data_IF_668633333254
#
_entry.id   IF_668633333254
#
_cell.length_a   1.000
_cell.length_b   1.000
_cell.length_c   1.000
_cell.angle_alpha   90.00
_cell.angle_beta   90.00
_cell.angle_gamma   90.00
#
_symmetry.space_group_name_H-M   'P 1'
#
loop_
_entity.id
_entity.type
_entity.pdbx_description
1 polymer ?
#
# COMPACT_ATOMS: atom_id res chain seq x y z
N UNK A 1 -21.74 9.79 -38.86
CA UNK A 1 -21.06 9.52 -37.45
C UNK A 1 -20.40 11.04 -37.30
N UNK A 2 -21.51 11.82 -36.41
CA UNK A 2 -20.89 12.80 -35.86
C UNK A 2 -19.18 12.64 -35.07
N UNK A 3 -18.02 12.94 -35.60
CA UNK A 3 -17.09 12.96 -34.35
C UNK A 3 -17.00 13.76 -33.39
N UNK A 4 -16.91 12.82 -32.27
CA UNK A 4 -17.38 13.63 -30.40
C UNK A 4 -15.92 14.42 -30.78
N UNK A 5 -15.69 16.08 -30.22
CA UNK A 5 -14.83 16.95 -30.72
C UNK A 5 -13.31 16.15 -30.07
N UNK A 6 -12.47 16.25 -30.32
CA UNK A 6 -11.85 15.81 -29.61
C UNK A 6 -10.62 16.85 -28.60
N UNK A 7 -11.52 16.72 -27.37
CA UNK A 7 -11.08 17.43 -26.18
C UNK A 7 -9.29 17.66 -26.12
N UNK A 8 -8.70 18.82 -25.84
CA UNK A 8 -6.90 19.00 -26.32
C UNK A 8 -6.60 19.80 -24.99
N UNK A 9 -5.50 19.10 -23.93
CA UNK A 9 -4.84 19.61 -22.84
C UNK A 9 -3.23 19.88 -23.11
N UNK A 10 -2.76 20.63 -22.42
CA UNK A 10 -0.99 20.93 -22.51
C UNK A 10 -0.74 19.73 -21.55
N UNK A 11 -1.45 19.65 -20.50
CA UNK A 11 -0.66 18.40 -19.48
C UNK A 11 -1.74 17.72 -18.75
N UNK A 12 -1.96 16.71 -18.76
CA UNK A 12 -3.39 15.57 -18.01
C UNK A 12 -2.57 15.08 -17.30
N UNK A 13 -2.94 14.75 -15.45
CA UNK A 13 -2.66 14.36 -15.14
C UNK A 13 -3.91 12.92 -14.50
N UNK A 14 -3.21 11.94 -14.37
CA UNK A 14 -4.08 10.27 -14.11
C UNK A 14 -3.88 10.12 -12.74
N UNK A 15 -5.22 10.42 -12.02
CA UNK A 15 -5.25 9.60 -10.59
C UNK A 15 -5.05 10.76 -9.79
N UNK A 16 -6.27 11.55 -8.93
CA UNK A 16 -6.30 12.30 -7.65
C UNK A 16 -6.14 11.76 -6.43
N UNK A 17 -5.14 10.84 -6.35
CA UNK A 17 -4.48 10.58 -5.31
C UNK A 17 -3.64 11.63 -4.58
N UNK A 18 -2.41 11.38 -3.81
CA UNK A 18 -1.40 12.18 -3.20
C UNK A 18 -0.39 12.51 -3.73
N UNK A 19 -0.49 12.06 -5.03
CA UNK A 19 0.87 11.94 -6.14
C UNK A 19 0.13 12.94 -7.12
N UNK A 20 -0.66 12.81 -7.49
CA UNK A 20 -1.28 13.47 -8.47
C UNK A 20 -1.69 14.60 -8.04
N UNK A 21 -2.40 14.89 -6.99
CA UNK A 21 -2.46 15.98 -6.21
C UNK A 21 -1.68 16.90 -6.09
N UNK A 22 -0.31 16.25 -5.43
CA UNK A 22 1.01 16.92 -4.93
C UNK A 22 1.48 17.41 -6.51
N UNK A 23 1.33 16.76 -7.50
CA UNK A 23 2.09 17.56 -8.98
C UNK A 23 1.15 18.25 -9.16
N UNK A 24 -0.08 18.14 -8.96
CA UNK A 24 -1.17 19.52 -9.33
C UNK A 24 -0.85 20.87 -8.82
N UNK A 25 -0.54 20.66 -7.42
CA UNK A 25 -0.15 21.53 -6.13
C UNK A 25 0.61 22.24 -6.92
N UNK A 26 2.15 21.93 -7.38
CA UNK A 26 3.39 22.38 -7.73
C UNK A 26 2.80 23.07 -9.57
N UNK A 27 2.26 22.42 -10.01
CA UNK A 27 1.49 23.02 -11.45
C UNK A 27 0.67 24.55 -11.31
N UNK A 28 -0.20 24.07 -10.23
CA UNK A 28 -1.23 25.55 -9.83
C UNK A 28 -0.05 26.57 -9.48
N UNK A 29 0.83 26.27 -8.73
CA UNK A 29 1.59 27.36 -8.04
C UNK A 29 2.70 27.83 -8.92
N UNK A 30 2.90 27.46 -10.04
CA UNK A 30 3.26 28.25 -11.29
C UNK A 30 2.13 28.90 -12.30
N UNK A 31 1.22 28.42 -12.17
CA UNK A 31 0.15 29.32 -13.02
C UNK A 31 -0.16 28.45 -14.26
N UNK A 32 0.05 27.06 -14.27
CA UNK A 32 0.30 26.02 -15.29
C UNK A 32 -1.11 25.12 -15.70
N UNK A 33 -1.56 25.53 -16.74
CA UNK A 33 -2.96 24.81 -17.01
C UNK A 33 -2.94 23.44 -17.00
N UNK A 34 -3.75 22.62 -16.26
CA UNK A 34 -3.64 21.23 -16.71
C UNK A 34 -5.25 20.95 -15.96
N UNK A 35 -5.41 19.40 -16.26
CA UNK A 35 -6.08 18.93 -15.66
C UNK A 35 -5.87 17.71 -15.22
N UNK A 36 -6.44 17.01 -13.82
CA UNK A 36 -6.72 15.86 -13.33
C UNK A 36 -7.97 15.20 -13.55
N UNK A 37 -7.59 13.69 -13.96
CA UNK A 37 -8.72 12.68 -14.71
C UNK A 37 -8.82 11.57 -13.08
N UNK A 38 -9.96 11.45 -12.93
CA UNK A 38 -9.90 10.49 -11.32
C UNK A 38 -11.38 9.66 -11.57
N UNK A 39 -10.93 8.34 -11.75
CA UNK A 39 -11.96 7.34 -12.33
C UNK A 39 -13.22 7.15 -11.03
N UNK A 40 -12.84 7.76 -9.83
CA UNK A 40 -14.27 7.57 -8.85
C UNK A 40 -14.03 9.40 -8.45
N UNK A 41 -13.80 9.32 -6.63
CA UNK A 41 -14.06 10.43 -5.86
C UNK A 41 -12.40 10.25 -5.73
N UNK A 42 -11.77 12.51 -5.04
CA UNK A 42 -10.49 11.94 -4.56
C UNK A 42 -10.26 11.67 -2.93
N UNK A 43 -9.57 10.28 -3.14
CA UNK A 43 -9.59 9.53 -2.15
C UNK A 43 -10.10 8.18 -2.40
N UNK A 44 -10.20 7.77 -3.83
CA UNK A 44 -11.11 6.49 -4.57
C UNK A 44 -10.82 5.41 -3.90
N UNK A 45 -9.32 4.81 -3.91
CA UNK A 45 -8.39 4.06 -3.54
C UNK A 45 -8.80 3.29 -1.82
N UNK A 46 -8.80 4.89 -1.39
CA UNK A 46 -9.23 3.97 -0.07
C UNK A 46 -10.55 3.97 0.41
N UNK A 47 -11.26 4.93 -0.40
CA UNK A 47 -12.62 4.22 -0.52
C UNK A 47 -13.48 3.17 -0.70
N UNK A 48 -12.98 2.67 -1.54
CA UNK A 48 -12.94 1.37 -2.36
C UNK A 48 -12.58 0.08 -2.13
N UNK A 49 -11.02 0.15 -1.54
CA UNK A 49 -10.40 -0.99 -1.68
C UNK A 49 -9.52 -0.97 -0.43
N UNK A 50 -10.15 -0.25 0.83
CA UNK A 50 -9.81 -0.83 2.00
C UNK A 50 -11.21 -1.01 2.77
N UNK A 51 -10.89 -1.74 3.60
CA UNK A 51 -11.91 -2.30 4.83
C UNK A 51 -12.32 -0.67 5.41
N UNK A 52 -13.41 -1.19 7.09
CA UNK A 52 -14.01 0.36 7.23
C UNK A 52 -13.05 0.63 8.38
N UNK A 53 -12.72 -0.69 9.12
CA UNK A 53 -11.80 -0.27 10.22
C UNK A 53 -10.15 0.31 9.66
N UNK A 54 -9.69 0.12 8.62
CA UNK A 54 -8.63 0.42 8.19
C UNK A 54 -8.27 2.02 8.91
N UNK A 55 -7.27 1.40 9.36
CA UNK A 55 -6.30 3.26 9.75
C UNK A 55 -4.82 3.21 8.97
N UNK A 56 -4.08 4.67 8.31
CA UNK A 56 -2.68 4.41 8.27
C UNK A 56 -2.16 4.27 9.37
N UNK A 57 -0.69 3.74 9.01
CA UNK A 57 0.17 2.96 9.69
C UNK A 57 1.35 3.84 10.15
N UNK A 58 1.22 5.41 9.12
CA UNK A 58 2.16 6.36 9.71
C UNK A 58 1.66 7.18 10.31
N UNK A 59 2.14 7.77 11.86
CA UNK A 59 1.22 8.53 12.37
C UNK A 59 1.47 10.13 12.13
N UNK A 60 0.25 10.70 12.08
CA UNK A 60 -0.35 11.94 11.29
C UNK A 60 0.49 12.80 11.14
N UNK A 61 1.49 12.98 12.40
CA UNK A 61 2.86 14.26 11.85
C UNK A 61 3.49 13.82 10.77
N UNK A 62 3.72 12.73 9.84
CA UNK A 62 3.86 11.90 8.74
C UNK A 62 2.85 12.41 7.81
N UNK A 63 1.63 12.41 7.50
CA UNK A 63 0.78 12.94 6.88
C UNK A 63 0.89 14.13 6.58
N UNK A 64 1.60 14.54 5.59
CA UNK A 64 2.30 15.87 4.70
C UNK A 64 2.38 16.08 3.60
N UNK A 65 1.11 16.57 2.57
CA UNK A 65 1.85 17.07 0.98
C UNK A 65 2.12 18.09 1.14
N UNK A 66 2.47 18.78 0.38
CA UNK A 66 2.79 20.01 -0.25
C UNK A 66 2.10 21.03 0.02
N UNK A 67 2.31 21.91 0.68
CA UNK A 67 2.12 23.08 1.45
C UNK A 67 0.58 23.14 2.38
N UNK A 68 0.10 21.69 2.82
CA UNK A 68 -0.99 21.18 3.72
C UNK A 68 -0.40 20.04 4.34
N UNK A 69 0.18 20.31 5.70
CA UNK A 69 0.20 19.53 6.76
C UNK A 69 -0.52 19.12 7.34
N UNK A 70 -0.91 17.67 8.14
CA UNK A 70 -1.62 17.37 9.40
C UNK A 70 -1.45 18.51 10.76
N UNK A 71 -2.53 19.12 10.46
CA UNK A 71 -2.94 20.32 11.74
C UNK A 71 -3.74 20.11 12.78
N UNK A 72 -4.28 18.55 13.39
CA UNK A 72 -5.18 18.21 14.34
C UNK A 72 -4.34 18.06 15.53
N UNK A 73 -5.16 17.67 16.72
CA UNK A 73 -4.63 17.61 17.93
C UNK A 73 -3.65 16.48 18.31
N UNK A 74 -4.05 15.60 16.92
CA UNK A 74 -3.12 13.87 17.73
C UNK A 74 -2.38 13.75 16.51
N UNK A 75 -0.87 14.25 16.81
CA UNK A 75 0.01 13.90 15.84
C UNK A 75 0.57 12.88 15.80
N UNK A 76 0.72 12.18 16.79
CA UNK A 76 1.00 10.88 17.25
C UNK A 76 -0.28 10.04 17.28
N UNK A 77 -1.72 10.43 16.76
CA UNK A 77 -2.50 9.26 16.33
C UNK A 77 -2.15 9.03 15.12
N UNK A 78 -3.45 8.28 14.19
CA UNK A 78 -3.54 7.90 13.06
C UNK A 78 -5.25 8.04 12.33
N UNK A 79 -4.51 8.20 11.00
CA UNK A 79 -5.96 9.00 10.53
C UNK A 79 -6.95 7.89 9.91
N UNK A 80 -8.17 7.24 10.24
CA UNK A 80 -8.74 6.54 9.53
C UNK A 80 -9.22 6.43 8.27
N UNK A 81 -9.74 5.47 7.73
CA UNK A 81 -10.01 5.93 6.41
C UNK A 81 -10.80 6.95 5.81
N UNK A 82 -12.15 7.01 6.24
CA UNK A 82 -12.78 8.21 6.58
C UNK A 82 -11.90 9.60 6.73
N UNK A 83 -11.17 9.71 7.30
CA UNK A 83 -10.49 11.02 7.69
C UNK A 83 -9.29 11.63 6.55
N UNK A 84 -8.56 9.93 6.12
CA UNK A 84 -7.26 10.11 5.08
C UNK A 84 -7.80 10.34 3.92
N UNK A 85 -9.45 9.82 3.36
CA UNK A 85 -9.86 10.86 2.09
C UNK A 85 -10.64 12.18 2.40
N UNK A 86 -10.87 12.46 3.45
CA UNK A 86 -11.23 13.88 3.53
C UNK A 86 -10.55 15.27 3.78
N UNK A 87 -9.03 14.02 4.39
CA UNK A 87 -7.64 14.86 4.27
C UNK A 87 -7.59 15.41 2.67
N UNK A 88 -7.64 14.12 1.86
CA UNK A 88 -7.28 14.65 0.75
C UNK A 88 -8.09 15.51 -0.03
N UNK A 89 -9.83 14.89 -0.24
CA UNK A 89 -10.51 16.41 -0.73
C UNK A 89 -10.33 17.74 0.34
N UNK A 90 -10.21 18.01 1.03
CA UNK A 90 -9.60 19.41 1.73
C UNK A 90 -8.42 19.90 0.95
N UNK A 91 -7.49 18.70 0.64
CA UNK A 91 -6.27 19.34 -0.01
C UNK A 91 -6.79 19.67 -1.41
N UNK A 92 -7.31 18.67 -2.29
CA UNK A 92 -7.59 19.13 -3.60
C UNK A 92 -8.43 20.45 -3.57
N UNK A 93 -9.31 20.89 -2.60
CA UNK A 93 -10.04 21.74 -2.50
C UNK A 93 -9.27 23.06 -2.01
N UNK A 94 -8.41 22.94 -1.21
CA UNK A 94 -7.76 24.18 -0.70
C UNK A 94 -6.62 24.48 -1.75
N UNK A 95 -5.85 24.33 -2.51
CA UNK A 95 -5.11 24.72 -3.54
C UNK A 95 -6.18 24.77 -5.22
N UNK A 96 -7.41 24.68 -5.07
CA UNK A 96 -8.50 24.34 -6.37
C UNK A 96 -7.89 23.85 -7.19
N UNK A 97 -7.46 22.42 -6.73
CA UNK A 97 -7.17 21.47 -8.05
C UNK A 97 -8.27 21.32 -8.71
N UNK A 98 -7.67 21.27 -10.47
CA UNK A 98 -8.79 21.35 -11.31
C UNK A 98 -9.35 19.76 -11.64
N UNK A 99 -9.50 18.80 -10.81
CA UNK A 99 -9.60 17.56 -10.68
C UNK A 99 -11.61 17.20 -11.40
N UNK A 100 -11.33 16.07 -12.31
CA UNK A 100 -12.57 15.55 -12.89
C UNK A 100 -12.85 14.39 -12.30
N UNK A 101 -13.93 13.99 -11.84
CA UNK A 101 -13.95 12.43 -11.11
C UNK A 101 -15.06 12.00 -11.89
N UNK A 102 -14.99 10.78 -12.07
CA UNK A 102 -16.02 9.86 -12.89
C UNK A 102 -15.11 9.85 -14.21
N UNK A 103 -14.17 9.82 -14.40
CA UNK A 103 -13.44 9.41 -15.53
C UNK A 103 -12.20 8.58 -15.47
N UNK A 104 -12.36 7.41 -16.26
CA UNK A 104 -11.30 6.65 -16.27
C UNK A 104 -10.84 6.43 -17.57
N UNK A 105 -9.50 6.65 -17.59
CA UNK A 105 -8.87 6.63 -18.63
C UNK A 105 -8.25 4.63 -18.90
N UNK A 106 -8.80 4.44 -20.21
CA UNK A 106 -8.96 3.08 -20.71
C UNK A 106 -7.75 2.89 -21.65
N UNK A 107 -7.08 3.81 -22.33
CA UNK A 107 -5.65 3.82 -22.81
C UNK A 107 -5.19 4.58 -23.02
N UNK A 108 -3.95 4.67 -23.36
CA UNK A 108 -2.51 5.85 -23.37
C UNK A 108 -1.67 5.33 -24.52
N UNK A 109 -1.76 6.25 -25.67
CA UNK A 109 -0.81 6.05 -27.40
C UNK A 109 -0.22 7.24 -27.39
N UNK A 110 0.77 7.04 -27.27
CA UNK A 110 1.69 8.05 -28.69
C UNK A 110 0.99 8.33 -29.74
N UNK A 111 1.09 9.80 -29.77
CA UNK A 111 0.65 10.50 -31.28
C UNK A 111 1.51 11.31 -31.91
N UNK A 112 1.69 11.98 -32.78
CA UNK A 112 2.37 12.83 -33.12
C UNK A 112 2.48 14.28 -32.68
N UNK A 113 1.53 14.60 -32.02
CA UNK A 113 0.91 15.76 -30.86
C UNK A 113 1.71 15.89 -29.62
N UNK A 114 2.17 14.59 -29.84
CA UNK A 114 1.96 13.91 -27.96
C UNK A 114 1.44 12.79 -27.71
N UNK A 115 -0.04 12.78 -26.71
CA UNK A 115 -0.34 11.21 -26.59
C UNK A 115 -1.80 11.76 -26.79
N UNK A 116 -2.39 10.47 -26.62
CA UNK A 116 -4.33 10.75 -26.67
C UNK A 116 -4.45 9.81 -26.04
N UNK A 117 -5.48 9.78 -24.99
CA UNK A 117 -5.84 9.78 -24.17
C UNK A 117 -7.31 9.17 -24.58
N UNK A 118 -7.61 7.19 -24.37
CA UNK A 118 -8.95 6.85 -24.43
C UNK A 118 -9.63 7.03 -22.89
N UNK A 119 -10.55 7.29 -23.37
CA UNK A 119 -12.08 6.79 -22.12
C UNK A 119 -12.98 6.04 -22.32
N UNK A 120 -13.54 5.92 -20.94
CA UNK A 120 -15.60 5.10 -21.45
C UNK A 120 -15.73 6.04 -22.37
N UNK A 121 -16.69 5.56 -23.32
CA UNK A 121 -17.50 5.27 -24.37
C UNK A 121 -17.36 6.63 -25.42
N UNK A 122 -16.21 5.99 -25.87
CA UNK A 122 -14.94 6.72 -27.35
C UNK A 122 -15.05 7.82 -26.85
N UNK A 123 -14.89 8.67 -25.80
CA UNK A 123 -14.26 9.88 -25.43
C UNK A 123 -12.94 9.92 -25.68
N UNK A 124 -12.58 10.80 -26.21
CA UNK A 124 -10.82 11.35 -26.57
C UNK A 124 -10.58 12.58 -25.82
N UNK A 125 -8.87 12.08 -25.33
CA UNK A 125 -8.43 13.28 -24.84
C UNK A 125 -7.19 13.93 -25.71
N UNK A 126 -6.95 14.58 -26.30
CA UNK A 126 -4.91 14.76 -26.59
C UNK A 126 -4.48 15.45 -25.44
N UNK A 127 -3.25 15.33 -25.19
CA UNK A 127 -2.66 15.75 -24.30
C UNK A 127 -1.05 15.68 -25.08
N UNK A 128 -0.11 17.05 -24.89
CA UNK A 128 1.24 17.18 -25.07
C UNK A 128 2.02 16.85 -23.69
N UNK A 129 1.67 16.52 -22.31
CA UNK A 129 2.36 15.82 -21.46
C UNK A 129 1.27 15.37 -20.77
N UNK A 130 1.23 13.76 -20.02
CA UNK A 130 0.71 13.46 -19.36
C UNK A 130 1.47 12.56 -18.13
N UNK A 131 0.89 12.83 -16.70
CA UNK A 131 1.63 12.62 -15.41
C UNK A 131 0.42 11.26 -15.27
N UNK A 132 1.14 10.08 -14.80
CA UNK A 132 0.57 8.87 -14.48
C UNK A 132 0.62 8.60 -13.15
N UNK A 133 -0.38 9.06 -12.37
CA UNK A 133 -0.27 9.16 -10.84
C UNK A 133 -1.27 8.32 -9.97
N UNK A 134 -1.15 6.72 -11.43
CA UNK A 134 -2.79 6.22 -10.79
C UNK A 134 -2.33 5.30 -9.23
N UNK A 135 -1.13 5.53 -9.00
CA UNK A 135 -0.41 4.96 -7.53
C UNK A 135 0.13 3.25 -7.72
N UNK A 136 0.73 2.52 -6.77
CA UNK A 136 1.44 0.96 -6.14
C UNK A 136 0.21 -0.25 -6.12
N UNK A 137 -0.94 0.26 -6.27
CA UNK A 137 -1.54 -0.95 -6.06
C UNK A 137 -2.74 -1.16 -7.32
N UNK A 138 -1.98 -1.67 -8.29
CA UNK A 138 -2.77 -1.51 -10.09
C UNK A 138 -3.70 -2.54 -9.74
N UNK A 139 -3.83 -4.00 -9.48
CA UNK A 139 -4.48 -5.30 -9.69
C UNK A 139 -4.25 -5.72 -8.92
N UNK A 140 -5.26 -6.30 -7.96
CA UNK A 140 -5.14 -8.11 -7.15
C UNK A 140 -4.03 -9.11 -7.72
N UNK A 141 -3.29 -9.33 -6.88
CA UNK A 141 -2.51 -10.77 -7.26
C UNK A 141 -3.15 -11.74 -5.99
N UNK A 142 -3.55 -12.51 -7.00
CA UNK A 142 -4.67 -13.78 -6.78
C UNK A 142 -3.72 -14.72 -7.46
N UNK A 143 -3.71 -15.98 -6.39
CA UNK A 143 -2.71 -17.39 -6.79
C UNK A 143 -3.03 -17.88 -7.72
N UNK A 144 -2.74 -18.49 -9.53
CA UNK A 144 -3.21 -19.02 -10.28
C UNK A 144 -3.78 -20.64 -10.07
N UNK A 145 -3.36 -21.13 -8.85
CA UNK A 145 -4.87 -21.82 -8.11
C UNK A 145 -6.06 -21.70 -7.42
N UNK A 146 -6.18 -20.06 -7.69
CA UNK A 146 -7.81 -19.92 -7.09
C UNK A 146 -8.71 -20.54 -7.81
N UNK A 147 -8.92 -20.72 -9.08
CA UNK A 147 -9.68 -20.84 -9.81
C UNK A 147 -9.66 -22.52 -9.40
N UNK A 148 -8.95 -23.35 -9.21
CA UNK A 148 -8.97 -24.97 -9.15
C UNK A 148 -9.53 -24.95 -7.74
N UNK A 149 -10.26 -24.54 -6.26
CA UNK A 149 -10.43 -24.18 -4.94
C UNK A 149 -12.32 -24.64 -5.60
N UNK A 150 -12.74 -25.55 -4.97
CA UNK A 150 -14.36 -25.04 -5.21
C UNK A 150 -15.05 -24.26 -4.96
N UNK A 151 -16.15 -24.11 -5.65
CA UNK A 151 -17.13 -22.49 -5.78
C UNK A 151 -18.03 -22.48 -4.52
N UNK A 152 -17.97 -23.48 -3.21
CA UNK A 152 -18.64 -23.68 -2.45
C UNK A 152 -17.96 -22.56 -1.38
N UNK A 153 -16.80 -21.89 -1.67
CA UNK A 153 -15.91 -20.63 -0.92
C UNK A 153 -16.38 -19.84 -1.40
N UNK A 154 -16.60 -18.47 -0.78
CA UNK A 154 -16.65 -16.98 -0.70
C UNK A 154 -14.74 -16.39 -0.76
N UNK A 155 -14.19 -16.37 -2.28
CA UNK A 155 -13.19 -15.94 -2.33
C UNK A 155 -12.99 -14.66 -2.89
N UNK A 156 -12.33 -13.89 -2.25
CA UNK A 156 -11.78 -12.65 -2.24
C UNK A 156 -10.80 -12.18 -1.91
N UNK A 157 -9.97 -11.00 -2.43
CA UNK A 157 -8.60 -10.16 -1.98
C UNK A 157 -9.08 -9.76 -1.61
N UNK A 158 -8.14 -8.98 -0.48
CA UNK A 158 -8.15 -8.07 0.62
C UNK A 158 -8.29 -6.68 0.37
N UNK A 159 -8.78 -6.56 -1.19
CA UNK A 159 -9.42 -4.80 -1.57
C UNK A 159 -10.87 -4.86 -1.47
N UNK A 160 -10.98 -6.52 -1.77
CA UNK A 160 -12.74 -6.30 -1.50
C UNK A 160 -13.60 -6.86 0.26
N UNK A 161 -12.25 -7.26 0.83
CA UNK A 161 -13.34 -7.14 2.24
C UNK A 161 -13.40 -6.03 2.62
N UNK A 162 -14.50 -5.45 3.33
CA UNK A 162 -15.02 -4.84 3.86
C UNK A 162 -14.98 -4.61 5.47
N UNK A 163 -15.89 -5.82 6.00
CA UNK A 163 -16.37 -5.40 7.30
C UNK A 163 -16.33 -7.23 7.60
N UNK A 164 -15.99 -7.90 9.33
CA UNK A 164 -16.69 -8.89 9.46
C UNK A 164 -18.02 -9.50 9.33
N UNK A 165 -19.33 -8.43 9.54
CA UNK A 165 -20.71 -8.28 8.88
C UNK A 165 -20.87 -8.78 7.82
N UNK A 166 -19.43 -8.19 6.52
CA UNK A 166 -19.78 -8.98 5.45
C UNK A 166 -19.60 -10.25 4.78
N UNK A 167 -19.25 -10.89 5.65
CA UNK A 167 -18.62 -12.32 5.32
C UNK A 167 -20.12 -13.41 6.29
N UNK A 168 -20.44 -14.27 5.25
CA UNK A 168 -21.45 -15.17 5.81
C UNK A 168 -20.94 -15.73 7.48
N UNK A 169 -21.45 -16.39 8.04
CA UNK A 169 -21.10 -17.47 9.54
C UNK A 169 -20.51 -18.83 8.58
N UNK A 170 -19.17 -19.03 9.75
CA UNK A 170 -18.06 -19.60 9.05
C UNK A 170 -16.84 -19.19 9.52
N UNK A 171 -15.83 -20.45 9.75
CA UNK A 171 -14.77 -19.58 9.64
C UNK A 171 -14.00 -19.19 8.40
N UNK A 172 -13.08 -18.57 8.61
CA UNK A 172 -11.94 -17.66 7.45
C UNK A 172 -10.97 -17.50 7.53
N UNK A 173 -10.12 -17.77 6.16
CA UNK A 173 -9.01 -18.18 6.27
C UNK A 173 -8.54 -16.48 5.59
N UNK A 174 -7.63 -16.01 6.43
CA UNK A 174 -6.77 -15.17 5.47
C UNK A 174 -5.14 -15.64 5.17
N UNK A 175 -5.11 -15.94 3.88
CA UNK A 175 -3.98 -15.61 2.88
C UNK A 175 -3.09 -14.90 3.01
N UNK A 176 -1.98 -15.11 3.56
CA UNK A 176 -0.61 -14.04 4.16
C UNK A 176 -0.99 -13.34 5.00
N UNK A 177 0.13 -12.83 5.86
CA UNK A 177 0.30 -12.21 6.94
C UNK A 177 1.03 -10.57 7.05
N UNK A 178 1.13 -10.40 5.80
CA UNK A 178 1.45 -9.05 5.20
C UNK A 178 0.92 -8.29 6.12
N UNK A 179 0.96 -7.14 6.00
CA UNK A 179 0.18 -5.74 6.78
C UNK A 179 -1.29 -5.76 6.60
N UNK A 180 -1.84 -6.00 5.70
CA UNK A 180 -3.51 -5.83 5.83
C UNK A 180 -3.75 -7.33 6.24
N UNK A 181 -3.16 -8.57 5.83
CA UNK A 181 -3.21 -9.77 6.17
C UNK A 181 -3.76 -9.86 7.51
N UNK A 182 -2.26 -9.31 8.58
CA UNK A 182 -2.19 -9.39 10.23
C UNK A 182 -3.27 -8.86 10.28
N UNK A 183 -3.65 -7.50 10.18
CA UNK A 183 -5.06 -6.13 10.36
C UNK A 183 -5.87 -6.97 10.07
N UNK A 184 -6.62 -7.88 9.19
CA UNK A 184 -7.88 -8.00 8.90
C UNK A 184 -8.25 -9.44 9.46
N UNK A 185 -6.82 -10.20 9.60
CA UNK A 185 -7.66 -11.57 10.89
C UNK A 185 -7.66 -11.12 12.17
N UNK A 186 -6.62 -9.90 12.66
CA UNK A 186 -6.83 -9.52 14.04
C UNK A 186 -8.26 -8.22 14.28
N UNK A 187 -8.92 -7.65 12.72
CA UNK A 187 -10.47 -7.67 12.79
C UNK A 187 -11.18 -8.66 13.12
N UNK A 188 -11.14 -9.32 12.36
CA UNK A 188 -12.09 -10.84 12.32
C UNK A 188 -12.05 -12.10 13.89
N UNK A 189 -10.97 -11.51 14.10
CA UNK A 189 -11.29 -11.93 15.85
C UNK A 189 -11.69 -11.42 17.06
N UNK A 190 -11.34 -10.08 16.38
CA UNK A 190 -11.90 -9.18 17.70
C UNK A 190 -13.53 -8.77 17.14
N UNK A 191 -13.94 -9.97 16.42
CA UNK A 191 -15.59 -9.65 15.99
C UNK A 191 -16.09 -10.92 16.34
N UNK A 192 -15.34 -11.98 16.60
CA UNK A 192 -15.56 -13.24 17.06
C UNK A 192 -15.52 -14.25 15.98
N UNK A 193 -15.02 -13.83 14.76
CA UNK A 193 -15.25 -15.01 13.82
C UNK A 193 -13.83 -16.07 14.13
N UNK A 194 -14.11 -17.43 13.60
CA UNK A 194 -12.55 -18.17 13.81
C UNK A 194 -12.10 -17.73 12.69
N UNK A 195 -10.56 -17.26 12.90
CA UNK A 195 -9.97 -17.33 12.03
C UNK A 195 -8.75 -18.31 11.67
N UNK A 196 -8.58 -18.68 10.61
CA UNK A 196 -7.12 -19.50 10.04
C UNK A 196 -6.31 -18.22 9.54
N UNK A 197 -4.98 -18.30 9.97
CA UNK A 197 -4.04 -17.07 9.41
C UNK A 197 -2.85 -17.54 8.92
N UNK A 198 -2.67 -17.86 7.19
CA UNK A 198 -1.54 -18.40 6.71
C UNK A 198 -0.60 -18.02 6.54
N UNK A 199 0.58 -17.81 7.55
CA UNK A 199 1.75 -17.04 7.56
C UNK A 199 2.63 -16.69 6.90
N UNK A 200 3.06 -15.78 5.93
CA UNK A 200 3.90 -15.15 5.37
C UNK A 200 5.88 -14.91 6.05
N UNK A 201 6.70 -13.99 5.05
CA UNK A 201 7.44 -13.83 5.53
C UNK A 201 7.51 -12.07 6.32
N UNK A 202 6.92 -11.71 6.62
CA UNK A 202 6.39 -10.03 6.70
C UNK A 202 7.06 -10.12 8.45
N UNK A 203 7.81 -9.61 8.41
CA UNK A 203 8.78 -8.98 9.83
C UNK A 203 7.93 -8.38 10.73
N UNK A 204 8.40 -8.40 12.15
CA UNK A 204 7.44 -7.28 13.29
C UNK A 204 8.06 -6.19 13.30
N UNK A 205 8.51 -4.72 13.19
CA UNK A 205 8.41 -4.03 14.08
C UNK A 205 7.90 -3.45 15.10
N UNK A 206 8.16 -3.02 16.65
CA UNK A 206 7.46 -2.03 17.43
C UNK A 206 6.77 -1.41 17.28
N UNK A 207 5.24 -1.37 17.46
CA UNK A 207 5.15 -0.31 17.23
C UNK A 207 5.57 1.42 17.98
N UNK A 208 5.92 1.25 18.84
CA UNK A 208 6.92 2.45 20.04
C UNK A 208 7.97 1.25 20.62
N UNK A 209 9.08 1.98 20.87
CA UNK A 209 10.48 1.90 21.25
C UNK A 209 11.00 2.86 22.03
N UNK A 210 11.63 3.18 23.06
CA UNK A 210 12.17 4.42 24.06
C UNK A 210 10.97 5.72 24.02
N UNK A 211 9.92 5.54 24.15
CA UNK A 211 8.97 6.43 24.15
C UNK A 211 8.66 7.41 22.57
N UNK A 212 8.79 6.57 21.34
CA UNK A 212 8.57 6.88 20.34
C UNK A 212 8.10 5.89 19.52
N UNK A 213 7.16 6.46 18.56
CA UNK A 213 7.03 5.72 17.23
C UNK A 213 7.72 4.69 16.28
N UNK A 214 7.91 3.71 16.18
CA UNK A 214 8.94 3.21 14.97
C UNK A 214 8.90 4.00 13.43
N UNK A 215 7.95 4.74 13.48
CA UNK A 215 7.87 5.90 12.20
C UNK A 215 8.97 6.87 12.48
N UNK A 216 8.76 7.38 13.57
CA UNK A 216 9.74 8.78 14.09
C UNK A 216 11.16 8.04 14.08
N UNK A 217 11.69 6.66 14.41
CA UNK A 217 12.72 6.43 14.74
C UNK A 217 13.32 6.03 13.28
N UNK A 218 12.71 5.39 12.25
CA UNK A 218 12.97 5.60 10.71
C UNK A 218 13.30 6.84 10.22
N UNK A 219 12.27 8.40 10.37
CA UNK A 219 12.83 9.13 10.02
C UNK A 219 13.95 9.89 10.74
N UNK A 220 14.22 9.51 11.72
CA UNK A 220 15.82 10.38 12.75
C UNK A 220 16.74 9.35 12.62
N UNK A 221 16.57 8.40 11.58
CA UNK A 221 17.93 7.28 11.61
C UNK A 221 17.99 7.39 10.31
N UNK A 222 17.45 8.48 9.27
CA UNK A 222 17.57 8.29 7.79
C UNK A 222 16.67 7.67 7.00
N UNK A 223 16.25 6.76 7.74
CA UNK A 223 15.70 5.39 7.12
C UNK A 223 14.53 5.88 6.12
N UNK A 224 13.40 7.06 5.67
CA UNK A 224 13.04 7.66 4.93
C UNK A 224 13.66 8.40 3.58
N UNK A 225 15.16 9.01 3.78
CA UNK A 225 15.45 9.52 3.00
C UNK A 225 16.45 8.30 2.21
N UNK A 226 16.70 7.41 2.27
CA UNK A 226 17.41 6.37 1.10
C UNK A 226 16.57 6.25 0.12
N UNK A 227 17.60 6.38 -0.89
CA UNK A 227 17.42 5.81 -2.32
C UNK A 227 17.69 5.00 -3.19
N UNK A 228 17.55 4.61 -4.01
CA UNK A 228 17.37 3.65 -5.11
C UNK A 228 19.20 3.57 -5.17
N UNK A 229 19.71 4.38 -4.91
CA UNK A 229 21.30 4.32 -4.88
C UNK A 229 21.81 3.37 -3.47
N UNK A 230 20.87 3.35 -2.48
CA UNK A 230 21.66 3.00 -1.05
C UNK A 230 21.03 1.74 -0.79
N UNK A 231 20.76 0.55 -1.55
CA UNK A 231 19.94 -0.20 -1.75
C UNK A 231 20.89 -1.22 -2.44
N UNK A 232 21.13 -2.42 -2.09
CA UNK A 232 21.69 -3.36 -2.35
C UNK A 232 20.55 -4.06 -4.25
N UNK A 233 19.33 -4.20 -3.21
CA UNK A 233 18.36 -5.12 -4.50
C UNK A 233 17.14 -3.49 -4.77
N UNK A 234 16.86 -3.20 -5.49
CA UNK A 234 15.51 -2.04 -5.76
C UNK A 234 14.16 -2.85 -5.46
N UNK A 235 14.33 -4.22 -6.27
CA UNK A 235 13.13 -4.91 -5.81
C UNK A 235 13.05 -5.49 -4.64
N UNK A 236 14.21 -5.96 -4.05
CA UNK A 236 13.80 -6.48 -2.60
C UNK A 236 13.39 -5.46 -1.92
N UNK A 237 13.73 -4.49 -1.77
CA UNK A 237 13.30 -3.08 -1.22
C UNK A 237 11.81 -2.33 -1.77
N UNK A 238 11.34 -2.63 -2.90
CA UNK A 238 10.06 -2.30 -3.57
C UNK A 238 9.14 -3.36 -3.29
N UNK A 239 8.97 -4.48 -3.04
CA UNK A 239 8.44 -5.69 -2.73
C UNK A 239 8.40 -6.34 -0.97
N UNK A 240 9.29 -5.24 -0.85
CA UNK A 240 9.50 -6.22 1.12
C UNK A 240 8.35 -6.24 1.38
N UNK A 241 7.82 -6.90 2.35
CA UNK A 241 6.81 -7.05 3.59
C UNK A 241 6.59 -5.69 4.34
N UNK A 242 5.21 -5.25 4.79
CA UNK A 242 5.15 -4.23 6.16
C UNK A 242 5.28 -4.95 7.02
N UNK A 243 5.68 -4.09 8.12
CA UNK A 243 5.92 -4.73 9.50
C UNK A 243 4.08 -4.99 10.22
N UNK A 244 4.15 -5.55 11.31
CA UNK A 244 3.14 -6.47 12.11
C UNK A 244 2.78 -5.18 12.83
N UNK A 245 2.08 -4.23 12.39
CA UNK A 245 1.60 -3.30 13.32
C UNK A 245 -0.08 -2.53 12.82
N UNK A 246 -0.48 -1.97 13.43
CA UNK A 246 -1.67 -0.91 13.38
C UNK A 246 -1.92 0.21 13.53
N UNK A 247 -2.70 1.10 12.89
CA UNK A 247 -2.95 2.41 13.55
C UNK A 247 -4.39 2.57 14.27
N UNK A 248 -5.02 1.61 14.08
CA UNK A 248 -6.16 1.27 14.93
C UNK A 248 -5.89 1.54 16.27
N UNK A 249 -6.76 1.81 16.90
CA UNK A 249 -6.72 1.66 18.83
C UNK A 249 -5.87 2.59 19.26
N UNK A 250 -5.43 3.67 18.39
CA UNK A 250 -4.09 4.15 18.46
C UNK A 250 -3.00 4.09 18.60
N UNK A 251 -2.61 2.84 17.66
CA UNK A 251 -1.07 2.27 17.33
C UNK A 251 -1.12 1.29 18.23
N UNK A 252 -0.79 -0.03 17.71
CA UNK A 252 -0.30 -0.79 18.41
C UNK A 252 0.31 -2.05 17.29
N UNK A 253 0.98 -3.18 17.98
CA UNK A 253 2.20 -4.26 17.89
C UNK A 253 1.35 -5.22 17.07
N UNK A 254 0.82 -6.20 16.48
CA UNK A 254 0.13 -7.31 16.35
C UNK A 254 0.96 -8.23 16.34
N UNK A 255 0.95 -9.16 17.29
CA UNK A 255 1.64 -10.32 17.97
C UNK A 255 0.96 -11.70 17.51
N UNK A 256 1.38 -11.93 16.41
CA UNK A 256 1.02 -13.67 15.52
C UNK A 256 0.77 -14.62 16.72
N UNK A 257 1.42 -14.85 17.76
CA UNK A 257 1.63 -15.85 18.62
C UNK A 257 0.50 -15.55 19.26
N UNK A 258 0.32 -14.26 19.89
CA UNK A 258 -1.01 -13.88 20.94
C UNK A 258 -1.92 -14.06 20.30
N UNK A 259 -2.10 -13.66 19.48
CA UNK A 259 -3.38 -14.27 18.34
C UNK A 259 -3.64 -15.68 18.29
N UNK A 260 -2.72 -16.15 17.96
CA UNK A 260 -2.84 -17.61 18.20
C UNK A 260 -3.64 -18.31 19.82
N UNK A 261 -3.16 -17.64 20.67
CA UNK A 261 -3.03 -17.91 22.29
C UNK A 261 -4.60 -17.85 22.71
N UNK A 262 -5.21 -16.53 21.93
CA UNK A 262 -6.95 -15.96 22.13
C UNK A 262 -7.72 -17.10 20.94
N UNK A 263 -7.26 -17.46 20.07
CA UNK A 263 -8.09 -18.89 19.45
C UNK A 263 -7.83 -19.02 17.77
N UNK A 264 -6.37 -17.69 17.22
CA UNK A 264 -6.19 -17.89 15.71
C UNK A 264 -5.78 -18.97 15.61
N UNK A 265 -6.12 -19.54 14.18
CA UNK A 265 -5.59 -20.87 14.13
C UNK A 265 -4.06 -20.19 13.15
N UNK A 266 -3.14 -20.44 13.23
CA UNK A 266 -1.39 -20.10 12.76
C UNK A 266 -1.21 -20.91 11.67
N UNK A 267 -1.48 -21.53 10.21
CA UNK A 267 -0.75 -22.22 9.44
C UNK A 267 0.24 -21.78 8.33
N UNK A 268 1.25 -22.65 7.77
CA UNK A 268 2.21 -22.02 7.02
C UNK A 268 2.00 -21.34 6.04
N UNK A 269 2.56 -21.16 4.74
CA UNK A 269 2.83 -20.47 4.05
C UNK A 269 1.28 -21.43 2.63
N UNK A 270 0.44 -20.73 2.19
CA UNK A 270 0.10 -21.75 1.68
C UNK A 270 0.69 -21.86 -0.02
N UNK A 271 1.09 -22.79 -0.39
CA UNK A 271 1.69 -23.02 -1.85
C UNK A 271 0.89 -23.72 -2.75
N UNK A 272 -0.51 -24.09 -2.83
CA UNK A 272 -1.28 -24.24 -4.12
C UNK A 272 -2.72 -25.02 -3.23
N UNK A 273 -3.41 -25.20 -3.97
CA UNK A 273 -5.02 -26.47 -3.28
C UNK A 273 -5.75 -26.20 -4.51
N UNK A 274 -6.52 -27.53 -4.49
CA UNK A 274 -7.45 -27.60 -5.16
C UNK A 274 -8.95 -28.59 -5.19
N UNK A 275 -9.75 -27.92 -5.02
CA UNK A 275 -11.22 -28.37 -4.37
C UNK A 275 -11.43 -27.54 -2.98
N UNK A 276 -11.53 -28.79 -2.33
CA UNK A 276 -11.33 -28.48 -0.09
C UNK A 276 -10.10 -28.41 0.10
N UNK A 277 -9.24 -28.46 -0.57
CA UNK A 277 -7.78 -28.81 0.21
C UNK A 277 -7.03 -27.10 -0.09
N UNK A 278 -6.41 -27.22 0.71
CA UNK A 278 -5.36 -26.32 0.70
C UNK A 278 -3.72 -27.08 1.24
N UNK A 279 -2.70 -27.22 0.46
CA UNK A 279 -1.63 -27.15 0.26
C UNK A 279 -0.89 -26.09 1.03
N UNK A 280 0.20 -26.36 2.40
CA UNK A 280 0.54 -25.83 3.26
C UNK A 280 2.59 -25.98 3.27
N UNK A 281 3.15 -25.25 3.32
CA UNK A 281 4.02 -25.26 3.50
C UNK A 281 4.40 -25.51 5.35
N UNK A 282 5.17 -26.68 5.56
CA UNK A 282 5.57 -26.72 6.98
C UNK A 282 6.95 -25.63 7.65
N UNK A 283 7.39 -24.82 7.28
CA UNK A 283 8.19 -23.96 7.69
C UNK A 283 7.66 -23.12 9.12
N UNK A 284 6.68 -22.96 9.26
CA UNK A 284 5.60 -22.51 10.34
C UNK A 284 6.15 -21.73 11.55
N UNK A 285 7.01 -22.75 11.90
CA UNK A 285 7.78 -22.66 13.52
C UNK A 285 9.23 -21.37 12.97
N UNK A 286 9.79 -22.04 11.77
CA UNK A 286 11.06 -21.02 11.45
C UNK A 286 10.55 -19.95 11.14
N UNK A 287 9.26 -19.70 10.66
CA UNK A 287 9.29 -18.39 9.48
C UNK A 287 8.48 -17.47 11.09
N UNK A 288 7.99 -18.40 11.70
CA UNK A 288 7.73 -17.13 13.10
C UNK A 288 8.77 -17.06 14.04
N UNK A 289 9.78 -18.00 13.85
CA UNK A 289 10.99 -17.38 15.17
C UNK A 289 11.66 -16.19 14.29
N UNK A 290 11.53 -16.16 13.08
CA UNK A 290 11.97 -15.20 11.88
C UNK A 290 11.44 -13.65 12.38
N UNK A 291 10.01 -14.16 12.42
CA UNK A 291 9.24 -12.82 12.73
C UNK A 291 9.66 -12.30 14.09
N UNK A 292 9.47 -12.90 15.16
CA UNK A 292 10.06 -12.75 16.62
C UNK A 292 11.47 -12.25 16.43
N UNK A 293 12.64 -12.77 15.90
CA UNK A 293 13.78 -12.50 15.92
C UNK A 293 13.90 -10.43 15.23
N UNK A 294 13.03 -10.21 14.44
CA UNK A 294 13.55 -9.14 13.67
C UNK A 294 12.98 -7.80 14.68
N UNK A 295 12.62 -7.45 15.58
CA UNK A 295 11.97 -6.13 16.71
C UNK A 295 13.44 -6.76 17.30
N UNK A 296 14.42 -7.69 17.49
CA UNK A 296 15.48 -7.44 18.20
C UNK A 296 16.74 -6.59 17.36
N UNK A 297 16.94 -7.05 16.36
CA UNK A 297 17.82 -6.52 15.61
C UNK A 297 17.21 -5.17 15.42
N UNK A 298 16.04 -4.42 15.26
CA UNK A 298 15.52 -3.12 14.95
C UNK A 298 15.77 -2.00 16.35
N UNK A 299 15.66 -2.99 17.36
CA UNK A 299 15.63 -2.10 18.40
C UNK A 299 17.65 -2.03 19.34
N UNK A 300 18.70 -3.06 18.13
CA UNK A 300 19.49 -2.96 18.57
C UNK A 300 20.16 -1.74 17.70
N UNK A 301 19.68 -1.71 16.90
CA UNK A 301 19.92 -0.21 15.35
C UNK A 301 19.83 1.08 16.02
N UNK A 302 18.33 1.01 16.70
CA UNK A 302 18.24 2.13 17.70
C UNK A 302 18.71 2.51 18.61
N UNK A 303 19.08 1.59 19.36
CA UNK A 303 19.78 1.96 20.91
C UNK A 303 21.40 2.29 20.60
N UNK A 304 21.70 1.53 19.04
CA UNK A 304 23.51 2.09 19.10
C UNK A 304 23.11 3.70 18.44
N UNK A 305 22.12 3.95 17.88
CA UNK A 305 21.54 5.01 17.28
C UNK A 305 21.61 6.24 18.46
N UNK A 306 21.16 5.94 19.64
CA UNK A 306 21.02 6.79 20.92
C UNK A 306 22.14 6.87 20.99
N UNK A 307 22.89 5.67 21.64
CA UNK A 307 24.06 5.82 22.37
C UNK A 307 25.29 6.94 21.24
N UNK A 308 25.69 6.24 19.78
CA UNK A 308 26.30 7.41 19.25
C UNK A 308 26.22 8.62 19.12
N UNK A 309 24.93 9.40 19.81
CA UNK A 309 24.46 10.82 18.78
C UNK A 309 24.28 11.37 20.77
N UNK A 310 24.29 10.32 21.60
CA UNK A 310 24.17 10.75 23.00
C UNK A 310 22.71 11.66 23.19
N UNK A 311 21.39 10.53 22.77
CA UNK A 311 20.36 11.56 22.95
C UNK A 311 19.69 10.97 24.09
N UNK A 312 19.02 11.84 24.61
CA UNK A 312 18.07 11.99 25.82
C UNK A 312 16.79 10.86 25.43
N UNK A 313 16.56 9.85 25.57
CA UNK A 313 15.46 9.59 25.35
C UNK A 313 15.25 8.67 27.05
N UNK A 314 13.87 8.24 26.97
CA UNK A 314 13.23 7.05 27.85
C UNK A 314 14.10 5.69 27.68
N UNK A 315 14.43 5.00 28.72
CA UNK A 315 14.22 3.44 28.54
C UNK A 315 13.07 2.75 28.04
N UNK A 316 13.54 1.86 27.11
CA UNK A 316 11.83 0.87 26.65
C UNK A 316 11.64 0.51 28.21
N UNK A 317 10.00 0.56 28.24
CA UNK A 317 9.33 0.07 29.25
C UNK A 317 7.90 -0.77 28.50
N UNK A 318 8.04 -0.77 27.52
CA UNK A 318 7.44 -1.83 27.09
C UNK A 318 8.11 -3.34 26.99
N UNK A 319 7.38 -3.90 27.46
CA UNK A 319 7.87 -5.45 27.60
C UNK A 319 6.79 -6.54 26.59
N UNK A 320 7.76 -7.03 25.34
CA UNK A 320 6.88 -7.62 24.64
C UNK A 320 6.50 -8.78 25.11
N UNK A 321 4.65 -9.27 24.56
CA UNK A 321 4.54 -10.67 25.47
C UNK A 321 5.62 -11.54 25.30
N UNK A 322 5.77 -12.40 26.14
CA UNK A 322 6.44 -13.79 26.20
C UNK A 322 6.39 -14.10 25.10
N UNK A 323 7.31 -14.97 24.30
CA UNK A 323 6.94 -16.22 23.19
C UNK A 323 6.10 -17.05 24.25
N UNK A 324 5.28 -17.99 23.70
CA UNK A 324 4.78 -19.10 23.84
C UNK A 324 5.72 -20.17 23.77
N UNK A 325 6.30 -20.63 24.79
CA UNK A 325 7.54 -21.72 25.01
C UNK A 325 6.57 -22.68 24.35
N UNK A 326 7.44 -23.80 23.27
CA UNK A 326 7.04 -25.04 22.93
C UNK A 326 6.20 -24.91 21.76
N UNK A 327 5.42 -23.69 21.54
CA UNK A 327 4.61 -23.08 20.64
C UNK A 327 4.98 -23.01 19.11
N UNK A 328 4.46 -24.11 17.69
CA UNK A 328 3.15 -24.23 17.61
C UNK A 328 4.13 -25.63 17.84
N UNK A 329 3.16 -26.31 18.69
CA UNK A 329 3.35 -27.84 19.14
C UNK A 329 2.95 -29.01 18.11
N UNK A 330 3.47 -30.18 18.19
CA UNK A 330 3.86 -31.01 17.01
C UNK A 330 4.41 -30.40 15.81
N UNK A 331 4.39 -30.96 14.23
CA UNK A 331 4.48 -30.80 13.15
C UNK A 331 3.45 -30.13 12.56
N UNK A 332 4.18 -28.92 11.92
CA UNK A 332 3.00 -28.27 11.14
C UNK A 332 2.30 -29.23 10.20
N UNK A 333 0.87 -28.98 9.58
CA UNK A 333 0.25 -29.53 8.86
C UNK A 333 0.73 -29.22 7.34
N UNK A 334 0.55 -29.75 6.35
CA UNK A 334 1.02 -29.77 4.80
C UNK A 334 0.21 -29.77 4.12
N UNK A 335 -1.28 -29.73 4.91
CA UNK A 335 -3.01 -29.83 3.73
C UNK A 335 -3.78 -29.18 4.85
N UNK A 336 -4.60 -28.42 4.61
CA UNK A 336 -5.76 -27.71 4.95
C UNK A 336 -7.08 -27.78 4.31
N UNK A 337 -7.59 -28.89 5.12
CA UNK A 337 -9.23 -29.16 4.22
C UNK A 337 -10.15 -27.65 5.34
N UNK A 338 -10.66 -27.38 3.74
CA UNK A 338 -11.78 -25.97 4.09
C UNK A 338 -12.51 -26.48 4.49
N UNK A 339 -13.91 -27.36 3.99
CA UNK A 339 -14.60 -27.42 4.66
C UNK A 339 -14.94 -28.36 5.80
N UNK A 340 -13.66 -29.47 5.96
CA UNK A 340 -14.19 -29.75 7.44
C UNK A 340 -13.68 -29.20 8.52
N UNK A 341 -12.69 -27.97 8.34
CA UNK A 341 -12.20 -26.79 9.11
C UNK A 341 -13.73 -26.37 9.42
N UNK A 342 -14.86 -26.23 8.75
CA UNK A 342 -15.66 -25.39 8.38
C UNK A 342 -15.53 -24.17 7.99
N UNK A 343 -14.64 -23.66 6.87
CA UNK A 343 -14.51 -22.75 6.68
C UNK A 343 -14.91 -22.47 5.28
N UNK A 344 -15.45 -20.60 5.07
CA UNK A 344 -16.67 -20.40 4.09
C UNK A 344 -16.13 -19.21 3.30
N UNK A 345 -15.26 -18.86 3.85
CA UNK A 345 -14.13 -17.54 3.26
C UNK A 345 -12.96 -17.67 3.36
N UNK A 346 -12.31 -17.01 2.10
CA UNK A 346 -11.06 -17.03 1.87
C UNK A 346 -10.82 -15.49 1.53
N UNK A 347 -9.45 -14.49 2.35
CA UNK A 347 -9.62 -13.81 2.07
C UNK A 347 -7.86 -13.42 1.21
N UNK A 348 -7.58 -13.09 0.03
CA UNK A 348 -6.30 -13.07 -0.21
C UNK A 348 -6.17 -12.13 -0.17
N UNK A 349 -4.90 -11.62 1.23
CA UNK A 349 -3.68 -10.98 1.02
C UNK A 349 -2.30 -10.78 0.98
N UNK A 350 -2.48 -11.30 -0.50
CA UNK A 350 -1.44 -12.09 -1.44
C UNK A 350 -0.94 -10.53 -2.09
N UNK A 351 -1.22 -8.88 -1.78
CA UNK A 351 -0.64 -7.87 -1.86
C UNK A 351 -1.22 -7.35 -3.64
N UNK A 352 -0.21 -6.78 -4.48
CA UNK A 352 -0.87 -6.45 -5.59
C UNK A 352 -0.04 -6.06 -7.14
N UNK A 353 -0.43 -6.05 -8.55
CA UNK A 353 0.77 -6.38 -9.09
C UNK A 353 0.57 -4.46 -9.95
N UNK A 354 1.35 -4.23 -10.15
CA UNK A 354 1.37 -3.11 -11.62
C UNK A 354 0.84 -3.57 -12.54
N UNK A 355 -0.07 -2.44 -12.57
CA UNK A 355 -0.81 -2.27 -14.36
C UNK A 355 -0.80 -1.54 -15.23
N UNK A 356 0.24 -1.66 -16.10
CA UNK A 356 -0.33 -0.30 -17.39
C UNK A 356 -0.29 -1.25 -18.61
N UNK A 357 -1.16 -1.90 -18.70
CA UNK A 357 -1.29 -2.46 -20.07
C UNK A 357 -1.91 -1.67 -21.11
N UNK A 358 -3.00 -0.92 -19.90
CA UNK A 358 -3.44 0.23 -20.78
C UNK A 358 -2.69 1.19 -21.84
N UNK A 359 -1.18 1.45 -21.34
CA UNK A 359 -0.52 2.17 -21.95
C UNK A 359 0.30 1.92 -23.18
N UNK A 360 0.04 1.92 -24.24
CA UNK A 360 0.48 1.19 -25.89
C UNK A 360 1.77 1.72 -25.79
N UNK A 361 2.84 1.39 -24.69
CA UNK A 361 4.11 1.75 -25.20
C UNK A 361 4.85 0.50 -24.53
N UNK A 362 5.81 0.42 -24.79
CA UNK A 362 7.00 -0.30 -24.16
C UNK A 362 7.51 0.08 -23.23
N UNK A 363 6.74 0.14 -21.86
CA UNK A 363 7.39 1.54 -20.63
C UNK A 363 7.44 0.15 -19.63
N UNK A 364 7.25 -0.49 -19.88
CA UNK A 364 7.65 -1.77 -18.55
C UNK A 364 8.57 -2.28 -18.48
N UNK A 365 9.54 -2.98 -17.41
CA UNK A 365 10.08 -3.94 -17.00
C UNK A 365 9.84 -5.06 -16.28
N UNK A 366 10.59 -5.81 -15.61
CA UNK A 366 10.48 -6.59 -15.01
C UNK A 366 9.32 -6.52 -13.85
N UNK A 367 8.64 -7.28 -13.54
CA UNK A 367 7.58 -6.90 -12.46
C UNK A 367 6.63 -6.36 -13.53
N UNK A 368 6.06 -5.89 -14.62
CA UNK A 368 5.50 -4.56 -15.22
C UNK A 368 5.78 -3.08 -13.92
N UNK A 369 6.77 -3.00 -14.00
CA UNK A 369 6.84 -2.06 -13.45
C UNK A 369 7.75 -0.69 -14.47
N UNK A 370 7.32 0.67 -14.28
CA UNK A 370 7.75 1.44 -14.84
C UNK A 370 8.94 1.36 -15.52
N UNK A 371 9.68 1.47 -16.75
CA UNK A 371 11.02 2.46 -16.56
C UNK A 371 11.12 3.54 -16.76
N UNK A 372 11.76 4.01 -15.31
CA UNK A 372 12.39 5.77 -15.13
C UNK A 372 13.17 5.46 -14.47
N UNK A 373 13.35 7.40 -14.43
CA UNK A 373 14.41 7.77 -13.58
C UNK A 373 13.71 8.89 -12.71
N UNK A 374 13.70 8.77 -11.21
CA UNK A 374 12.35 9.48 -10.44
C UNK A 374 11.40 10.17 -10.77
N UNK A 375 10.50 8.75 -12.05
CA UNK A 375 9.34 9.54 -12.73
C UNK A 375 9.42 9.83 -14.22
N UNK A 376 10.53 10.43 -14.24
CA UNK A 376 10.84 10.63 -15.56
C UNK A 376 11.37 9.17 -16.82
N UNK A 377 10.32 9.56 -17.94
CA UNK A 377 10.58 8.61 -19.03
C UNK A 377 11.54 8.86 -19.88
N UNK A 378 11.88 7.80 -20.84
CA UNK A 378 12.60 7.53 -22.38
C UNK A 378 11.51 8.30 -23.08
N UNK A 379 10.14 8.31 -23.12
CA UNK A 379 9.14 8.79 -23.86
C UNK A 379 8.70 10.64 -23.28
N UNK A 380 9.39 11.63 -24.62
CA UNK A 380 9.42 12.79 -23.84
C UNK A 380 7.66 13.64 -23.39
N UNK A 381 7.09 13.72 -22.42
CA UNK A 381 6.16 14.07 -21.75
C UNK A 381 5.45 13.03 -21.22
N UNK A 382 6.01 12.04 -21.01
CA UNK A 382 5.10 10.86 -20.12
C UNK A 382 6.39 10.75 -18.95
N UNK A 383 4.94 11.52 -18.21
CA UNK A 383 5.67 10.85 -16.57
C UNK A 383 4.95 9.86 -15.53
N UNK A 384 5.71 9.26 -14.33
CA UNK A 384 5.32 8.38 -13.70
C UNK A 384 5.55 9.30 -11.73
N UNK A 385 4.39 9.05 -11.43
CA UNK A 385 4.59 9.67 -10.20
C UNK A 385 3.83 8.26 -9.06
N UNK A 386 4.40 8.40 -7.44
CA UNK A 386 3.50 7.89 -6.76
C UNK A 386 3.67 6.29 -6.52
N UNK A 387 5.00 5.81 -7.22
CA UNK A 387 5.11 4.48 -7.14
C UNK A 387 6.35 3.79 -6.00
N UNK A 388 6.37 2.76 -5.75
CA UNK A 388 6.75 2.46 -4.53
C UNK A 388 8.56 2.46 -5.02
N UNK A 389 9.43 3.32 -3.96
CA UNK A 389 11.02 3.25 -5.07
C UNK A 389 11.19 3.52 -6.29
N UNK A 390 10.29 4.52 -6.23
CA UNK A 390 10.39 5.64 -7.54
C UNK A 390 12.21 6.51 -7.55
N UNK A 391 12.47 6.75 -6.59
CA UNK A 391 13.72 7.39 -6.50
C UNK A 391 13.40 6.82 -5.00
N UNK A 392 12.94 6.76 -3.65
CA UNK A 392 13.65 6.86 -2.73
C UNK A 392 12.31 5.90 -1.63
N UNK A 393 12.37 5.50 -0.60
CA UNK A 393 11.96 4.91 0.63
C UNK A 393 10.56 5.48 0.83
N UNK A 394 10.42 6.76 0.69
CA UNK A 394 9.04 7.17 0.98
C UNK A 394 8.27 8.06 -0.18
N UNK A 395 8.76 7.73 -1.70
CA UNK A 395 8.06 8.35 -3.15
C UNK A 395 6.45 7.58 -3.15
N UNK A 396 6.00 6.42 -2.53
CA UNK A 396 4.81 6.37 -2.49
C UNK A 396 4.06 6.73 -1.48
N UNK A 397 5.05 7.55 -0.13
CA UNK A 397 4.12 7.81 0.76
C UNK A 397 3.70 9.20 1.03
N UNK A 398 3.19 9.82 2.02
CA UNK A 398 2.28 10.87 2.41
C UNK A 398 3.27 12.16 3.31
N UNK A 399 4.44 11.32 3.65
CA UNK A 399 5.69 12.45 4.17
C UNK A 399 6.89 12.41 2.67
N UNK A 400 6.95 11.51 1.87
CA UNK A 400 7.93 11.86 0.66
C UNK A 400 7.21 12.69 -0.49
N UNK A 401 5.70 12.26 -1.06
CA UNK A 401 5.61 11.97 -2.57
C UNK A 401 5.64 13.07 -2.97
N UNK A 402 5.77 14.37 -2.09
CA UNK A 402 5.81 15.73 -2.38
C UNK A 402 7.39 16.29 -3.31
N UNK A 403 8.48 15.33 -2.35
CA UNK A 403 9.43 15.87 -3.14
C UNK A 403 9.51 15.55 -4.55
N UNK A 404 9.07 14.13 -5.29
CA UNK A 404 8.94 13.69 -6.20
C UNK A 404 7.95 14.64 -7.08
N UNK A 405 6.74 14.44 -6.69
CA UNK A 405 6.06 15.51 -7.30
C UNK A 405 6.66 17.15 -8.11
N UNK A 406 7.15 17.80 -6.57
CA UNK A 406 8.27 18.82 -7.03
C UNK A 406 9.07 18.57 -8.50
N UNK A 407 9.92 17.79 -8.70
CA UNK A 407 11.02 17.07 -9.51
C UNK A 407 10.19 16.97 -10.42
N UNK A 408 9.19 16.39 -10.41
CA UNK A 408 8.86 15.62 -12.07
C UNK A 408 7.55 17.16 -12.33
N UNK A 409 7.11 17.80 -11.66
CA UNK A 409 6.59 19.21 -11.98
C UNK A 409 7.50 19.98 -12.84
N UNK A 410 8.88 20.21 -12.35
CA UNK A 410 9.58 21.01 -13.50
C UNK A 410 10.22 20.89 -14.19
N UNK A 411 10.26 19.44 -14.48
CA UNK A 411 10.76 18.69 -15.68
C UNK A 411 9.35 18.57 -17.02
N UNK A 412 7.84 18.84 -16.10
CA UNK A 412 6.99 19.08 -16.97
C UNK A 412 6.73 20.38 -17.53
N UNK A 413 7.13 21.13 -17.12
CA UNK A 413 6.91 22.74 -16.66
C UNK A 413 8.25 23.07 -17.89
N UNK A 414 9.41 22.68 -17.79
CA UNK A 414 10.96 22.99 -18.76
C UNK A 414 10.26 22.04 -19.86
N UNK A 415 9.61 21.03 -19.93
CA UNK A 415 9.32 20.50 -21.58
C UNK A 415 8.54 21.61 -22.40
N UNK A 416 7.79 22.82 -21.67
CA UNK A 416 7.27 23.97 -22.56
C UNK A 416 7.83 24.92 -22.67
N UNK A 417 8.94 25.20 -22.14
CA UNK A 417 10.21 26.47 -22.42
C UNK A 417 11.04 26.24 -23.83
#
# INVERSE_FOLDING_TARGET
MSSNPVESHNIVIIGAGPAGLSTSYFLKQQNIKHVVLERGNVGNTWDVERWDGFYLVNPNWAVRLPGFHYVGTEPEGYLSKLETIQYLQNYATHFGSPVRTGVEVESLEQVSSGYKLGLGHGHVIEARCVVVATGAFGIPKLPDYTEQLSDSFTQMHSSAYKNPDALNDGAVLVVGSGQSGAQIAEELHDAGKTVFLSVGNAGRRPRRYRGRDSSWWNYTMGGFDKTVEDVESVDDARYSSSSHTSGARGGHNIYLRQMAKTGVTLVGPVTGGEGDIIWLNTDLKKILKAVDDHPIKWKQNVDDYVEKHGMQVPLDDIVDPPNIEGWPKGDAPNELDLAASGITAIIWSTGFKYNFDWIKLPITGEYNYPIQQRGVTEYPGLYFMGLQWMYGSKSAQFIGVGEDAEYVARHVIDSFG
#
